data_IF_528558120680
#
_entry.id   IF_528558120680
#
_cell.length_a   1.000
_cell.length_b   1.000
_cell.length_c   1.000
_cell.angle_alpha   90.00
_cell.angle_beta   90.00
_cell.angle_gamma   90.00
#
_symmetry.space_group_name_H-M   'P 1'
#
loop_
_entity.id
_entity.type
_entity.pdbx_description
1 polymer ?
#
# COMPACT_ATOMS: atom_id res chain seq x y z
N UNK A 1 18.77 15.21 -25.77
CA UNK A 1 18.53 14.59 -24.39
C UNK A 1 17.38 14.86 -23.93
N UNK A 2 17.44 16.25 -23.50
CA UNK A 2 16.08 17.12 -22.41
C UNK A 2 15.18 16.68 -23.19
N UNK A 3 15.03 16.02 -24.33
CA UNK A 3 13.47 16.33 -24.70
C UNK A 3 12.84 14.65 -24.26
N UNK A 4 13.75 14.03 -23.57
CA UNK A 4 13.24 12.35 -22.91
C UNK A 4 12.98 12.65 -21.62
N UNK A 5 12.89 13.85 -20.74
CA UNK A 5 13.19 13.75 -19.75
C UNK A 5 11.79 14.54 -19.59
N UNK A 6 11.93 15.98 -20.46
CA UNK A 6 10.28 16.77 -20.32
C UNK A 6 9.21 15.35 -20.38
N UNK A 7 9.56 14.46 -21.82
CA UNK A 7 8.54 13.36 -22.07
C UNK A 7 8.35 12.91 -21.03
N UNK A 8 8.92 11.93 -20.26
CA UNK A 8 8.38 11.30 -19.16
C UNK A 8 7.51 12.22 -17.83
N UNK A 9 7.96 13.22 -17.45
CA UNK A 9 7.12 13.74 -16.65
C UNK A 9 5.86 14.37 -17.45
N UNK A 10 5.73 15.02 -18.72
CA UNK A 10 4.38 15.33 -19.27
C UNK A 10 3.79 13.94 -19.08
N UNK A 11 3.95 12.61 -19.69
CA UNK A 11 3.43 11.36 -19.47
C UNK A 11 2.89 11.40 -18.28
N UNK A 12 3.39 11.71 -16.86
CA UNK A 12 3.20 11.66 -15.45
C UNK A 12 1.92 12.16 -15.56
N UNK A 13 2.17 14.02 -15.78
CA UNK A 13 1.05 14.93 -15.97
C UNK A 13 -0.27 14.22 -16.19
N UNK A 14 0.25 13.76 -17.38
CA UNK A 14 -1.21 13.62 -18.59
C UNK A 14 -2.05 12.00 -17.71
N UNK A 15 -1.10 11.11 -17.08
CA UNK A 15 -1.90 10.47 -16.80
C UNK A 15 -2.28 10.95 -15.44
N UNK A 16 -2.08 11.65 -14.49
CA UNK A 16 -2.53 12.34 -13.13
C UNK A 16 -3.77 12.89 -13.27
N UNK A 17 -3.85 13.99 -14.41
CA UNK A 17 -5.16 14.76 -14.78
C UNK A 17 -6.02 13.51 -15.69
N UNK A 18 -5.71 13.00 -16.56
CA UNK A 18 -6.53 11.36 -16.96
C UNK A 18 -7.40 10.73 -15.61
N UNK A 19 -7.13 10.83 -14.50
CA UNK A 19 -7.21 9.79 -13.71
C UNK A 19 -8.38 10.91 -12.82
N UNK A 20 -8.09 12.19 -12.93
CA UNK A 20 -8.89 13.11 -12.16
C UNK A 20 -9.87 13.42 -13.08
N UNK A 21 -10.00 13.29 -14.03
CA UNK A 21 -10.93 13.43 -15.29
C UNK A 21 -11.72 12.28 -14.82
N UNK A 22 -11.34 11.28 -15.11
CA UNK A 22 -11.92 10.03 -14.39
C UNK A 22 -12.92 9.82 -13.27
N UNK A 23 -12.35 10.54 -12.27
CA UNK A 23 -13.08 10.93 -11.01
C UNK A 23 -14.27 11.32 -11.06
N UNK A 24 -14.24 12.89 -11.58
CA UNK A 24 -14.88 14.06 -11.88
C UNK A 24 -15.77 13.03 -12.84
N UNK A 25 -15.59 12.61 -13.70
CA UNK A 25 -16.85 11.88 -14.58
C UNK A 25 -17.78 10.93 -14.11
N UNK A 26 -16.84 10.38 -13.08
CA UNK A 26 -17.62 8.92 -11.83
C UNK A 26 -18.53 9.53 -10.91
N UNK A 27 -18.48 10.91 -10.62
CA UNK A 27 -18.69 11.30 -9.61
C UNK A 27 -18.51 10.73 -8.18
N UNK A 28 -17.15 10.14 -8.31
CA UNK A 28 -16.58 9.39 -6.85
C UNK A 28 -15.98 10.56 -5.82
N UNK A 29 -16.03 10.90 -4.89
CA UNK A 29 -15.87 11.51 -3.87
C UNK A 29 -15.34 10.60 -2.87
N UNK A 30 -13.43 11.21 -3.28
CA UNK A 30 -12.34 11.05 -2.30
C UNK A 30 -13.08 10.93 -0.88
N UNK A 31 -13.47 11.61 -0.28
CA UNK A 31 -13.43 11.67 1.51
C UNK A 31 -14.56 10.60 1.31
N UNK A 32 -15.42 10.79 0.96
CA UNK A 32 -16.73 9.68 1.05
C UNK A 32 -16.06 8.15 1.07
N UNK A 33 -15.58 8.07 0.56
CA UNK A 33 -14.71 6.43 -0.25
C UNK A 33 -13.69 6.37 0.93
N UNK A 34 -13.07 7.67 1.17
CA UNK A 34 -11.96 6.84 2.66
C UNK A 34 -12.39 6.00 3.93
N UNK A 35 -13.49 7.12 4.51
CA UNK A 35 -14.10 6.40 5.19
C UNK A 35 -14.82 5.25 5.20
N UNK A 36 -15.38 4.90 4.14
CA UNK A 36 -16.36 3.91 4.12
C UNK A 36 -15.84 2.19 3.98
N UNK A 37 -15.32 2.15 5.08
CA UNK A 37 -14.97 0.10 4.61
C UNK A 37 -16.04 -0.10 4.84
N UNK A 38 -16.11 -1.06 3.55
CA UNK A 38 -17.11 -1.98 3.17
C UNK A 38 -18.36 -1.69 2.84
N UNK A 39 -18.89 -0.93 3.55
CA UNK A 39 -20.43 -0.81 3.26
C UNK A 39 -20.76 0.40 2.74
N UNK A 40 -20.54 1.29 1.36
CA UNK A 40 -20.52 2.47 0.38
C UNK A 40 -21.55 1.71 -0.22
N UNK A 41 -23.20 2.88 -0.30
CA UNK A 41 -24.50 2.16 -1.16
C UNK A 41 -23.80 2.11 -2.50
N UNK A 42 -22.61 2.58 -2.81
CA UNK A 42 -22.61 1.92 -4.43
C UNK A 42 -20.93 0.99 -4.19
N UNK A 43 -21.30 -0.12 -4.13
CA UNK A 43 -19.75 -0.64 -4.18
C UNK A 43 -19.11 -0.70 -5.87
N UNK A 44 -19.63 -0.26 -6.32
CA UNK A 44 -18.94 -0.39 -7.98
C UNK A 44 -18.28 0.71 -8.19
N UNK A 45 -18.73 2.08 -7.31
CA UNK A 45 -18.66 3.25 -7.59
C UNK A 45 -17.27 3.02 -6.38
N UNK A 46 -17.12 2.48 -5.39
CA UNK A 46 -15.89 2.18 -4.64
C UNK A 46 -14.70 1.38 -5.27
N UNK A 47 -15.65 0.09 -5.94
CA UNK A 47 -14.05 -0.58 -6.72
C UNK A 47 -13.52 1.02 -7.58
N UNK A 48 -14.05 1.51 -8.16
CA UNK A 48 -13.67 2.24 -9.27
C UNK A 48 -12.68 3.31 -8.37
N UNK A 49 -13.14 3.50 -7.33
CA UNK A 49 -12.16 4.68 -6.61
C UNK A 49 -10.98 4.04 -6.22
N UNK A 50 -10.75 2.51 -5.61
CA UNK A 50 -9.63 1.79 -5.29
C UNK A 50 -9.13 1.91 -6.82
N UNK A 51 -9.21 1.13 -7.57
CA UNK A 51 -8.72 1.08 -8.65
C UNK A 51 -7.80 2.39 -9.12
N UNK A 52 -8.55 3.88 -9.29
CA UNK A 52 -8.05 4.85 -9.34
C UNK A 52 -6.90 5.59 -8.55
N UNK A 53 -6.74 4.81 -6.74
CA UNK A 53 -6.02 5.30 -6.28
C UNK A 53 -4.90 4.36 -6.46
N UNK A 54 -4.66 2.98 -6.65
CA UNK A 54 -3.54 2.01 -6.97
C UNK A 54 -2.80 2.85 -8.34
N UNK A 55 -3.49 3.16 -9.62
CA UNK A 55 -3.18 3.91 -10.46
C UNK A 55 -2.50 5.03 -10.06
N UNK A 56 -2.87 5.96 -9.43
CA UNK A 56 -2.42 7.16 -8.78
C UNK A 56 -1.15 6.68 -7.90
N UNK A 57 -1.33 6.01 -7.20
CA UNK A 57 0.15 5.52 -6.43
C UNK A 57 1.65 5.28 -7.30
N UNK A 58 1.27 4.03 -8.45
CA UNK A 58 1.81 3.87 -9.12
C UNK A 58 2.29 4.81 -9.99
N UNK A 59 1.86 5.93 -10.46
CA UNK A 59 2.20 6.92 -11.37
C UNK A 59 3.01 8.06 -10.33
N UNK A 60 2.64 7.82 -9.40
CA UNK A 60 3.79 8.97 -8.00
C UNK A 60 5.11 8.28 -8.36
N UNK A 61 4.88 6.62 -7.82
CA UNK A 61 6.35 6.27 -7.81
C UNK A 61 7.02 6.19 -8.71
N UNK A 62 6.86 6.11 -10.47
CA UNK A 62 7.09 6.01 -11.40
C UNK A 62 7.77 7.77 -11.59
N UNK A 63 6.72 8.69 -11.16
CA UNK A 63 7.60 10.02 -11.51
C UNK A 63 8.88 10.77 -9.98
N UNK A 64 8.73 9.94 -8.87
CA UNK A 64 9.70 9.97 -8.11
C UNK A 64 10.93 8.63 -8.22
N UNK A 65 10.64 7.72 -8.91
CA UNK A 65 11.53 6.72 -9.85
C UNK A 65 12.49 7.69 -10.86
N UNK A 66 11.57 8.27 -12.13
CA UNK A 66 11.96 8.99 -12.80
C UNK A 66 12.78 10.56 -12.14
N UNK A 67 12.21 10.99 -11.01
CA UNK A 67 12.95 11.92 -10.82
C UNK A 67 14.73 11.10 -9.95
N UNK A 68 14.75 10.35 -9.15
CA UNK A 68 15.89 9.50 -8.64
C UNK A 68 17.10 9.15 -10.01
N UNK A 69 16.35 8.80 -11.00
CA UNK A 69 17.30 7.99 -11.82
C UNK A 69 17.65 9.89 -13.06
N UNK A 70 17.45 10.81 -13.04
CA UNK A 70 17.99 12.05 -13.13
C UNK A 70 18.62 12.51 -12.16
N UNK A 71 18.49 12.59 -11.19
CA UNK A 71 18.63 13.23 -10.04
C UNK A 71 20.49 12.85 -10.05
N UNK A 72 20.50 11.30 -10.50
CA UNK A 72 22.15 10.60 -10.09
C UNK A 72 22.43 10.33 -11.58
N UNK A 73 21.88 10.88 -12.43
CA UNK A 73 22.42 10.75 -13.91
C UNK A 73 23.44 12.08 -14.51
N UNK A 74 22.96 13.29 -13.90
CA UNK A 74 23.55 14.69 -13.14
C UNK A 74 24.73 15.12 -12.67
N UNK A 75 24.88 14.07 -11.48
CA UNK A 75 25.82 14.51 -10.37
C UNK A 75 27.06 13.88 -11.21
N UNK A 76 27.66 14.96 -11.32
CA UNK A 76 29.28 14.56 -12.41
C UNK A 76 30.12 14.18 -11.61
N UNK A 77 29.96 13.70 -10.24
CA UNK A 77 31.32 13.05 -9.45
C UNK A 77 30.49 12.11 -8.62
N UNK A 78 30.92 10.89 -8.33
CA UNK A 78 30.84 9.73 -7.52
C UNK A 78 31.38 10.39 -6.63
N UNK A 79 31.07 11.29 -5.17
CA UNK A 79 31.45 11.37 -3.98
C UNK A 79 31.36 10.05 -4.23
N UNK A 80 32.20 9.66 -3.08
CA UNK A 80 32.78 7.90 -2.41
C UNK A 80 31.60 7.80 -1.54
N UNK A 81 30.47 7.68 -1.63
CA UNK A 81 28.74 7.10 -1.22
C UNK A 81 29.31 5.20 -1.74
N UNK A 82 29.95 4.83 -0.95
CA UNK A 82 29.98 3.75 -1.08
C UNK A 82 29.11 2.71 -1.90
N UNK A 83 30.00 2.09 -3.29
CA UNK A 83 29.35 1.63 -4.32
C UNK A 83 28.52 0.35 -3.58
N UNK A 84 28.88 -0.08 -3.06
CA UNK A 84 27.67 -1.14 -2.35
C UNK A 84 26.24 -0.49 -2.05
N UNK A 85 26.00 0.15 -1.37
CA UNK A 85 25.21 1.38 -0.92
C UNK A 85 24.15 1.65 -2.14
N UNK A 86 24.62 2.71 -3.07
CA UNK A 86 24.07 3.11 -4.20
C UNK A 86 23.63 2.13 -5.22
N UNK A 87 24.47 0.84 -5.29
CA UNK A 87 23.59 0.05 -5.65
C UNK A 87 22.44 -0.43 -5.34
N UNK A 88 22.66 -0.70 -3.93
CA UNK A 88 21.34 -1.33 -2.90
C UNK A 88 20.03 -0.11 -3.28
N UNK A 89 20.20 1.22 -3.23
CA UNK A 89 19.32 1.98 -3.57
C UNK A 89 18.85 1.78 -4.70
N UNK A 90 19.17 1.69 -6.10
CA UNK A 90 18.90 1.17 -7.45
C UNK A 90 18.25 0.29 -7.37
N UNK A 91 18.38 -1.00 -6.34
CA UNK A 91 17.78 -1.77 -7.14
C UNK A 91 16.67 -1.88 -5.75
N UNK A 92 16.32 -1.02 -5.33
CA UNK A 92 15.01 -1.30 -4.24
C UNK A 92 14.09 -0.24 -5.26
N UNK A 93 14.98 0.72 -5.95
CA UNK A 93 13.86 1.23 -7.14
C UNK A 93 13.40 0.62 -8.04
N UNK A 94 14.42 0.01 -8.83
CA UNK A 94 13.78 -1.52 -9.60
C UNK A 94 12.63 -2.11 -9.24
N UNK A 95 12.84 -2.64 -7.77
CA UNK A 95 11.88 -3.42 -7.34
C UNK A 95 10.48 -3.04 -6.69
N UNK A 96 10.30 -1.74 -6.23
CA UNK A 96 9.66 -0.75 -6.16
C UNK A 96 8.71 -0.87 -7.23
N UNK A 97 9.28 -0.67 -8.50
CA UNK A 97 8.40 -0.60 -9.62
C UNK A 97 8.01 -1.79 -10.35
N UNK A 98 8.92 -2.91 -10.00
CA UNK A 98 8.36 -4.39 -10.45
C UNK A 98 6.54 -4.22 -9.60
N UNK A 99 6.97 -3.98 -8.40
CA UNK A 99 6.03 -4.36 -7.40
C UNK A 99 4.66 -3.38 -8.27
N UNK A 100 5.08 -2.22 -8.12
CA UNK A 100 3.80 -1.78 -8.72
C UNK A 100 2.84 -2.31 -10.48
N UNK A 101 4.27 -2.54 -11.46
CA UNK A 101 3.97 -3.32 -12.60
C UNK A 101 3.12 -4.63 -12.23
N UNK A 102 3.31 -5.07 -11.46
CA UNK A 102 2.55 -6.45 -11.02
C UNK A 102 1.34 -5.90 -10.20
N UNK A 103 1.31 -4.83 -9.72
CA UNK A 103 0.05 -4.70 -8.51
C UNK A 103 -1.16 -4.02 -10.09
N UNK A 104 -0.48 -2.99 -11.05
CA UNK A 104 -1.63 -2.50 -11.92
C UNK A 104 -2.00 -3.81 -12.80
N UNK A 105 -1.18 -4.77 -13.40
CA UNK A 105 -1.68 -5.96 -13.79
C UNK A 105 -2.96 -6.65 -12.94
N UNK A 106 -2.20 -6.34 -11.99
CA UNK A 106 -3.95 -7.32 -11.05
C UNK A 106 -5.24 -6.40 -11.12
N UNK A 107 -4.74 -5.21 -10.78
CA UNK A 107 -5.71 -3.89 -11.18
C UNK A 107 -6.74 -4.05 -12.38
N UNK A 108 -5.87 -4.40 -13.28
CA UNK A 108 -5.97 -4.29 -15.14
C UNK A 108 -7.18 -5.94 -14.67
N UNK A 109 -6.59 -7.28 -14.52
CA UNK A 109 -7.13 -8.10 -14.63
C UNK A 109 -8.60 -8.04 -14.03
N UNK A 110 -8.92 -7.71 -12.59
CA UNK A 110 -9.47 -7.19 -11.87
C UNK A 110 -10.97 -6.36 -12.51
N UNK A 111 -10.41 -5.29 -13.20
CA UNK A 111 -11.15 -4.30 -14.23
C UNK A 111 -11.60 -5.18 -15.53
N UNK A 112 -10.96 -5.87 -15.76
CA UNK A 112 -11.51 -6.80 -17.24
C UNK A 112 -12.52 -7.72 -16.31
N UNK A 113 -12.50 -8.54 -15.39
CA UNK A 113 -13.30 -9.15 -14.98
C UNK A 113 -14.93 -8.98 -14.96
N UNK A 114 -14.62 -7.61 -13.99
CA UNK A 114 -15.79 -7.12 -13.76
C UNK A 114 -16.67 -6.05 -14.82
N UNK A 115 -15.84 -6.23 -15.95
CA UNK A 115 -16.52 -5.05 -17.12
C UNK A 115 -17.55 -6.98 -17.64
N UNK A 116 -16.55 -8.04 -17.27
CA UNK A 116 -18.06 -9.53 -18.01
C UNK A 116 -19.18 -9.24 -16.72
N UNK A 117 -18.64 -9.64 -15.96
CA UNK A 117 -19.30 -9.78 -14.14
C UNK A 117 -20.19 -8.73 -14.02
N UNK A 118 -20.68 -7.51 -14.36
CA UNK A 118 -20.89 -6.01 -14.25
C UNK A 118 -22.41 -5.75 -13.14
N UNK A 119 -21.85 -6.86 -11.81
CA UNK A 119 -23.35 -6.99 -11.08
C UNK A 119 -22.40 -6.64 -9.71
N UNK A 120 -23.78 -5.68 -9.21
CA UNK A 120 -23.54 -4.88 -7.52
C UNK A 120 -22.98 -5.99 -6.33
N UNK A 121 -23.65 -7.38 -6.14
CA UNK A 121 -23.21 -7.96 -5.67
C UNK A 121 -22.17 -8.49 -5.64
N UNK A 122 -21.25 -8.35 -6.42
CA UNK A 122 -19.53 -9.14 -6.92
C UNK A 122 -18.87 -8.11 -6.67
N UNK A 123 -19.17 -6.35 -7.19
CA UNK A 123 -18.73 -5.52 -6.45
C UNK A 123 -18.22 -5.83 -4.97
N UNK A 124 -19.56 -5.89 -4.12
CA UNK A 124 -19.68 -5.79 -2.57
C UNK A 124 -18.91 -7.14 -1.93
N UNK A 125 -19.23 -8.04 -2.55
CA UNK A 125 -18.20 -9.31 -1.78
C UNK A 125 -16.63 -9.21 -2.26
N UNK A 126 -16.54 -8.59 -3.55
CA UNK A 126 -14.82 -8.44 -3.83
C UNK A 126 -14.26 -7.47 -2.96
N UNK A 127 -15.26 -6.14 -2.63
CA UNK A 127 -14.36 -5.16 -2.23
C UNK A 127 -14.21 -5.54 0.06
N UNK A 128 -15.16 -6.37 0.14
CA UNK A 128 -15.45 -6.92 1.49
C UNK A 128 -14.49 -7.89 1.60
N UNK A 129 -14.01 -8.85 0.69
CA UNK A 129 -13.08 -9.85 1.07
C UNK A 129 -11.37 -8.92 0.92
N UNK A 130 -11.54 -7.78 -0.43
CA UNK A 130 -10.29 -7.36 -0.12
C UNK A 130 -10.20 -6.31 1.17
N UNK A 131 -11.27 -5.61 2.08
CA UNK A 131 -10.73 -5.35 3.07
C UNK A 131 -10.75 -6.26 3.52
N UNK A 132 -11.33 -7.57 3.68
CA UNK A 132 -10.99 -8.33 5.26
C UNK A 132 -9.20 -8.88 4.71
N UNK A 133 -8.57 -9.14 3.70
CA UNK A 133 -7.28 -10.11 3.45
C UNK A 133 -6.39 -8.25 3.75
N UNK A 134 -6.79 -7.15 3.91
CA UNK A 134 -6.08 -5.95 3.97
C UNK A 134 -6.00 -6.06 5.43
N UNK A 135 -6.78 -6.13 6.70
CA UNK A 135 -6.68 -5.99 8.22
C UNK A 135 -6.19 -7.22 8.39
N UNK A 136 -6.09 -8.51 7.67
CA UNK A 136 -5.46 -10.08 8.19
C UNK A 136 -3.86 -9.78 7.81
N UNK A 137 -3.79 -8.84 6.99
CA UNK A 137 -2.26 -8.81 6.88
C UNK A 137 -1.75 -7.63 7.79
N UNK A 138 -2.56 -6.95 8.03
CA UNK A 138 -1.89 -5.51 8.89
C UNK A 138 -1.70 -6.64 10.75
N UNK A 139 -2.57 -7.24 10.75
CA UNK A 139 -2.61 -7.91 11.91
C UNK A 139 -1.55 -8.76 12.83
N UNK A 140 -1.35 -9.75 11.62
CA UNK A 140 0.32 -10.21 11.51
C UNK A 140 1.31 -9.22 11.63
N UNK A 141 1.34 -7.99 11.64
CA UNK A 141 2.38 -7.23 11.63
C UNK A 141 2.06 -6.53 13.28
N UNK A 142 1.25 -6.82 13.38
CA UNK A 142 0.93 -6.01 14.93
C UNK A 142 1.62 -6.70 16.09
N UNK A 143 0.78 -8.54 15.57
CA UNK A 143 1.80 -9.60 16.44
C UNK A 143 3.36 -9.67 16.67
N UNK A 144 3.73 -9.16 17.17
CA UNK A 144 5.47 -9.80 17.40
C UNK A 144 4.93 -11.46 17.42
N UNK A 145 5.72 -12.28 16.70
CA UNK A 145 6.95 -13.19 16.59
C UNK A 145 6.90 -13.77 18.74
N UNK A 146 5.86 -13.93 19.02
CA UNK A 146 6.05 -14.16 20.32
C UNK A 146 4.90 -14.50 20.84
N UNK A 147 4.40 -15.66 20.56
CA UNK A 147 3.15 -16.45 20.62
C UNK A 147 3.74 -18.24 21.07
N UNK A 148 5.03 -18.36 21.32
CA UNK A 148 5.57 -19.89 21.99
C UNK A 148 6.47 -19.40 23.40
N UNK A 149 6.19 -20.20 24.13
CA UNK A 149 6.56 -20.36 25.30
C UNK A 149 7.01 -19.13 26.02
N UNK A 150 5.89 -18.69 26.64
CA UNK A 150 6.14 -18.10 28.64
C UNK A 150 4.42 -17.97 28.64
N UNK A 151 3.75 -19.39 29.18
CA UNK A 151 2.87 -19.39 30.01
C UNK A 151 2.40 -20.35 30.99
N UNK A 152 3.37 -20.66 31.27
CA UNK A 152 3.82 -21.80 32.13
C UNK A 152 4.88 -22.34 33.62
N UNK A 153 5.47 -20.94 33.21
CA UNK A 153 6.55 -20.44 34.67
C UNK A 153 6.33 -19.85 35.62
N UNK A 154 5.42 -18.89 35.01
CA UNK A 154 5.44 -17.45 35.85
C UNK A 154 4.09 -17.55 36.35
N UNK A 155 2.89 -18.43 36.46
CA UNK A 155 1.79 -19.17 37.23
C UNK A 155 2.09 -19.28 38.37
N UNK A 156 3.49 -20.18 38.65
CA UNK A 156 4.02 -20.88 39.80
C UNK A 156 4.84 -19.80 41.02
N UNK A 157 5.25 -18.58 40.43
CA UNK A 157 6.16 -17.93 41.23
C UNK A 157 5.33 -16.62 41.75
N UNK A 158 4.17 -16.13 41.13
CA UNK A 158 3.96 -14.73 40.76
C UNK A 158 3.28 -14.74 42.65
N UNK A 159 2.43 -15.79 42.82
CA UNK A 159 1.40 -16.18 43.65
C UNK A 159 2.08 -16.40 45.00
N UNK A 160 2.85 -16.75 45.07
CA UNK A 160 3.47 -16.98 46.77
C UNK A 160 4.35 -15.70 47.37
N UNK A 161 4.17 -14.94 46.63
CA UNK A 161 4.98 -13.52 47.45
C UNK A 161 3.96 -12.78 47.77
N UNK A 162 2.39 -13.03 47.22
CA UNK A 162 1.72 -11.69 47.92
C UNK A 162 0.92 -12.40 48.62
N UNK A 163 0.90 -13.48 49.38
CA UNK A 163 0.07 -13.80 50.33
C UNK A 163 1.18 -14.07 51.97
N UNK A 164 2.57 -13.76 51.66
CA UNK A 164 3.42 -13.58 52.82
C UNK A 164 3.48 -12.19 53.17
N UNK A 165 3.08 -11.06 52.28
CA UNK A 165 3.03 -9.77 52.66
C UNK A 165 1.48 -9.42 53.08
N UNK A 166 0.46 -10.27 53.77
CA UNK A 166 -0.64 -10.31 54.37
C UNK A 166 -0.86 -10.15 55.59
N UNK A 167 0.41 -11.08 56.12
CA UNK A 167 0.41 -11.42 57.56
C UNK A 167 1.46 -10.56 58.61
N UNK A 168 1.86 -10.06 57.89
CA UNK A 168 2.81 -8.65 59.17
C UNK A 168 2.48 -7.16 59.07
N UNK A 169 1.18 -7.11 58.67
CA UNK A 169 0.46 -6.03 58.81
C UNK A 169 -1.22 -6.09 59.53
N UNK A 170 -1.20 -6.62 60.93
CA UNK A 170 -1.77 -6.18 62.23
C UNK A 170 -1.50 -6.85 63.22
#
# INVERSE_FOLDING_TARGET
MKHSEATHEKMCELLIDAASQLRKKLAIDDLSYSVQLSHSTDSKKYFLHNVLNEFDKAVFSLKFACGFLADNRNAAQPQEIDKPMSSKIFQTKIDELALWRRKLVEVLADLIGFKKANVASYYHHYNLLHALKKKRRTRRIEEPSGGAHVSEGLRKHGLRRFLSLRDNLI
#
